data_IF_810177984573
#
_entry.id   IF_810177984573
#
_cell.length_a   1.000
_cell.length_b   1.000
_cell.length_c   1.000
_cell.angle_alpha   90.00
_cell.angle_beta   90.00
_cell.angle_gamma   90.00
#
_symmetry.space_group_name_H-M   'P 1'
#
loop_
_entity.id
_entity.type
_entity.pdbx_description
1 polymer ?
#
# COMPACT_ATOMS: atom_id res chain seq x y z
N UNK A 1 -43.01 20.68 33.38
CA UNK A 1 -42.45 19.68 32.17
C UNK A 1 -43.16 19.50 31.20
N UNK A 2 -42.35 19.37 30.09
CA UNK A 2 -40.80 19.58 29.35
C UNK A 2 -41.20 19.08 27.86
N UNK A 3 -41.68 19.99 26.75
CA UNK A 3 -41.78 19.80 25.68
C UNK A 3 -40.67 19.62 24.72
N UNK A 4 -40.44 18.43 24.25
CA UNK A 4 -39.12 18.33 23.14
C UNK A 4 -39.53 19.02 21.80
N UNK A 5 -39.28 20.50 21.54
CA UNK A 5 -39.62 20.64 20.25
C UNK A 5 -38.93 19.57 19.08
N UNK A 6 -39.37 19.05 18.13
CA UNK A 6 -38.51 18.75 16.65
C UNK A 6 -39.68 19.72 15.83
N UNK A 7 -38.97 20.84 15.46
CA UNK A 7 -39.46 21.56 13.89
C UNK A 7 -39.14 20.57 12.92
N UNK A 8 -39.75 19.57 12.31
CA UNK A 8 -39.57 19.35 10.74
C UNK A 8 -41.04 19.74 9.84
N UNK A 9 -40.85 21.21 9.96
CA UNK A 9 -41.86 21.91 8.71
C UNK A 9 -40.92 21.86 7.50
N UNK A 10 -40.61 20.43 7.09
CA UNK A 10 -40.52 20.37 5.84
C UNK A 10 -42.00 20.55 4.81
N UNK A 11 -42.68 21.67 5.06
CA UNK A 11 -43.18 22.02 3.84
C UNK A 11 -42.98 21.61 2.69
N UNK A 12 -43.20 20.41 1.95
CA UNK A 12 -43.08 20.04 0.87
C UNK A 12 -42.95 21.46 -0.18
N UNK A 13 -41.72 22.23 0.02
CA UNK A 13 -41.40 23.41 -1.05
C UNK A 13 -41.61 22.65 -2.37
N UNK A 14 -42.38 23.07 -3.07
CA UNK A 14 -42.46 22.62 -4.52
C UNK A 14 -41.23 21.78 -5.44
N UNK A 15 -41.40 20.77 -5.35
CA UNK A 15 -40.25 19.66 -5.56
C UNK A 15 -40.23 20.13 -6.77
N UNK A 16 -38.94 20.83 -7.61
CA UNK A 16 -38.12 20.73 -8.38
C UNK A 16 -38.15 19.25 -8.66
N UNK A 17 -38.46 19.03 -10.17
CA UNK A 17 -38.29 18.01 -10.68
C UNK A 17 -38.04 16.97 -10.64
N UNK A 18 -38.04 16.42 -9.25
CA UNK A 18 -36.80 15.62 -8.66
C UNK A 18 -37.59 14.02 -8.75
N UNK A 19 -37.44 13.01 -10.23
CA UNK A 19 -37.88 11.84 -10.16
C UNK A 19 -37.69 11.33 -8.60
N UNK A 20 -38.63 10.13 -8.13
CA UNK A 20 -38.35 9.55 -7.18
C UNK A 20 -38.31 8.41 -7.59
N UNK A 21 -37.40 7.51 -7.52
CA UNK A 21 -37.67 6.07 -7.86
C UNK A 21 -38.00 4.80 -6.69
N UNK A 22 -39.14 4.25 -6.49
CA UNK A 22 -39.48 3.02 -5.78
C UNK A 22 -39.62 1.50 -6.73
N UNK A 23 -38.46 0.51 -5.95
CA UNK A 23 -38.52 -0.63 -6.16
C UNK A 23 -39.11 -1.85 -5.95
N UNK A 24 -39.49 -2.73 -5.89
CA UNK A 24 -40.87 -3.35 -5.56
C UNK A 24 -40.11 -5.06 -6.06
N UNK A 25 -39.28 -5.78 -5.14
CA UNK A 25 -38.15 -7.09 -5.33
C UNK A 25 -39.57 -8.18 -4.53
N UNK A 26 -39.56 -9.50 -5.26
CA UNK A 26 -40.13 -10.89 -5.09
C UNK A 26 -40.13 -11.52 -5.91
N UNK A 27 -40.41 -12.47 -5.48
CA UNK A 27 -41.13 -13.67 -6.61
C UNK A 27 -41.79 -13.59 -7.42
N UNK A 28 -42.00 -14.67 -8.00
CA UNK A 28 -43.24 -14.58 -9.36
C UNK A 28 -44.21 -14.94 -8.84
N UNK A 29 -45.43 -14.36 -9.30
CA UNK A 29 -46.66 -14.39 -8.74
C UNK A 29 -47.23 -13.48 -7.26
N UNK A 30 -45.89 -12.95 -6.58
CA UNK A 30 -46.60 -12.53 -5.21
C UNK A 30 -47.13 -11.17 -5.27
N UNK A 31 -47.62 -10.88 -6.54
CA UNK A 31 -48.88 -9.39 -6.61
C UNK A 31 -47.65 -8.16 -6.94
N UNK A 32 -46.48 -8.25 -6.97
CA UNK A 32 -45.49 -6.90 -7.14
C UNK A 32 -46.38 -6.03 -8.39
N UNK A 33 -46.89 -6.43 -9.25
CA UNK A 33 -47.77 -5.68 -10.62
C UNK A 33 -48.66 -5.21 -10.03
N UNK A 34 -49.53 -5.72 -9.18
CA UNK A 34 -51.07 -5.42 -8.38
C UNK A 34 -50.46 -4.51 -7.86
N UNK A 35 -49.71 -4.32 -6.72
CA UNK A 35 -49.55 -3.41 -5.77
C UNK A 35 -49.48 -2.28 -6.22
N UNK A 36 -47.79 -2.35 -7.45
CA UNK A 36 -47.44 -0.79 -7.78
C UNK A 36 -48.64 -0.33 -9.09
N UNK A 37 -49.87 -1.38 -9.39
CA UNK A 37 -50.86 -0.49 -10.01
C UNK A 37 -51.66 0.36 -8.94
N UNK A 38 -52.24 -0.31 -7.94
CA UNK A 38 -52.46 -0.16 -6.74
C UNK A 38 -52.05 1.56 -6.36
N UNK A 39 -50.73 1.64 -6.13
CA UNK A 39 -49.89 2.96 -5.84
C UNK A 39 -49.84 3.95 -7.17
N UNK A 40 -50.24 3.44 -8.43
CA UNK A 40 -49.96 4.45 -9.35
C UNK A 40 -51.47 5.14 -9.46
N UNK A 41 -52.49 4.28 -8.98
CA UNK A 41 -53.89 4.75 -9.36
C UNK A 41 -54.26 3.96 -10.57
N UNK A 42 -53.80 3.49 -11.59
CA UNK A 42 -53.98 3.24 -12.94
C UNK A 42 -53.51 2.10 -13.05
N UNK A 43 -53.78 1.03 -14.16
CA UNK A 43 -52.93 0.08 -14.70
C UNK A 43 -51.97 -0.31 -15.62
N UNK A 44 -51.13 0.66 -15.13
CA UNK A 44 -49.58 0.55 -15.61
C UNK A 44 -49.01 -0.66 -16.11
N UNK A 45 -49.21 -1.80 -15.19
CA UNK A 45 -48.26 -2.73 -15.33
C UNK A 45 -49.51 -4.17 -15.22
N UNK A 46 -48.98 -4.69 -16.28
CA UNK A 46 -50.05 -6.14 -16.74
C UNK A 46 -49.85 -6.91 -15.06
N UNK A 47 -50.82 -7.31 -14.49
CA UNK A 47 -51.28 -8.22 -13.27
C UNK A 47 -52.07 -9.19 -14.09
N UNK A 48 -51.12 -10.55 -13.81
CA UNK A 48 -52.08 -11.96 -14.02
C UNK A 48 -52.35 -12.72 -13.23
N UNK A 49 -53.43 -13.20 -12.71
CA UNK A 49 -53.79 -14.00 -11.43
C UNK A 49 -52.36 -14.98 -11.99
N UNK A 50 -51.69 -15.60 -11.17
CA UNK A 50 -50.04 -16.26 -11.13
C UNK A 50 -50.27 -17.03 -11.84
N UNK A 51 -49.09 -17.12 -12.78
CA UNK A 51 -48.48 -18.57 -13.05
C UNK A 51 -48.12 -19.25 -12.12
N UNK A 52 -49.03 -19.81 -11.38
CA UNK A 52 -48.39 -20.84 -10.50
C UNK A 52 -46.77 -22.01 -11.01
N UNK A 53 -45.77 -21.64 -9.95
CA UNK A 53 -44.70 -22.01 -9.88
C UNK A 53 -44.66 -23.64 -10.30
N UNK A 54 -43.58 -23.91 -11.15
CA UNK A 54 -43.75 -25.16 -11.48
C UNK A 54 -43.53 -26.34 -10.90
N UNK A 55 -43.50 -26.34 -9.35
CA UNK A 55 -43.68 -27.14 -8.70
C UNK A 55 -45.40 -27.19 -7.49
N UNK A 56 -46.48 -25.80 -7.69
CA UNK A 56 -47.13 -25.44 -7.15
C UNK A 56 -48.13 -26.69 -7.42
N UNK A 57 -48.40 -27.34 -6.70
CA UNK A 57 -49.29 -28.68 -6.79
C UNK A 57 -50.57 -28.49 -7.48
N UNK A 58 -51.13 -27.20 -7.75
CA UNK A 58 -52.23 -27.00 -8.38
C UNK A 58 -52.23 -27.42 -10.13
N UNK A 59 -50.92 -27.63 -11.00
CA UNK A 59 -50.97 -27.37 -12.13
C UNK A 59 -50.54 -29.27 -12.07
N UNK A 60 -51.39 -29.65 -13.61
CA UNK A 60 -51.79 -30.99 -13.76
C UNK A 60 -49.89 -31.01 -14.53
N UNK A 61 -49.64 -32.12 -14.31
CA UNK A 61 -49.02 -33.09 -14.64
C UNK A 61 -48.53 -33.19 -16.38
N UNK A 62 -49.25 -32.34 -17.12
CA UNK A 62 -49.04 -32.43 -18.67
C UNK A 62 -48.20 -31.10 -18.42
N UNK A 63 -48.57 -30.08 -18.05
CA UNK A 63 -48.02 -28.66 -18.07
C UNK A 63 -46.44 -28.78 -17.30
N UNK A 64 -46.53 -29.31 -16.86
CA UNK A 64 -45.00 -29.95 -16.11
C UNK A 64 -44.03 -30.48 -17.16
N UNK A 65 -44.12 -31.45 -17.73
CA UNK A 65 -43.70 -32.25 -18.44
C UNK A 65 -43.25 -31.28 -19.59
N UNK A 66 -44.08 -30.73 -19.87
CA UNK A 66 -44.19 -30.08 -21.28
C UNK A 66 -42.90 -28.61 -21.14
N UNK A 67 -43.03 -28.00 -20.03
CA UNK A 67 -41.97 -26.76 -19.86
C UNK A 67 -40.69 -28.02 -19.44
N UNK A 68 -40.66 -28.96 -19.21
CA UNK A 68 -39.40 -29.50 -18.46
C UNK A 68 -38.44 -30.13 -19.99
N UNK A 69 -39.15 -30.57 -20.86
CA UNK A 69 -39.00 -30.91 -22.50
C UNK A 69 -38.27 -29.85 -22.73
N UNK A 70 -39.00 -28.30 -22.94
CA UNK A 70 -38.70 -27.19 -23.25
C UNK A 70 -37.47 -26.68 -23.05
N UNK A 71 -37.26 -26.79 -21.76
CA UNK A 71 -36.01 -26.67 -20.84
C UNK A 71 -34.96 -27.15 -21.39
N UNK A 72 -35.31 -28.70 -21.53
CA UNK A 72 -33.87 -29.49 -21.98
C UNK A 72 -33.25 -29.19 -23.31
N UNK A 73 -34.71 -28.86 -24.68
CA UNK A 73 -34.11 -28.39 -25.75
C UNK A 73 -33.59 -27.11 -25.81
N UNK A 74 -33.98 -25.82 -24.91
CA UNK A 74 -32.72 -25.16 -24.70
C UNK A 74 -31.74 -25.41 -24.68
N UNK A 75 -31.44 -26.22 -23.49
CA UNK A 75 -29.83 -26.54 -23.00
C UNK A 75 -29.29 -27.17 -23.82
N UNK A 76 -30.06 -28.18 -24.80
CA UNK A 76 -29.32 -28.52 -25.71
C UNK A 76 -28.65 -27.15 -26.71
N UNK A 77 -29.47 -26.54 -27.24
CA UNK A 77 -29.27 -25.31 -28.15
C UNK A 77 -28.10 -24.42 -27.64
N UNK A 78 -28.56 -24.04 -25.90
CA UNK A 78 -27.31 -23.56 -25.74
C UNK A 78 -25.97 -24.25 -25.74
N UNK A 79 -25.95 -25.60 -25.72
CA UNK A 79 -24.33 -26.44 -26.10
C UNK A 79 -23.86 -26.35 -26.96
N UNK A 80 -25.09 -26.21 -28.56
CA UNK A 80 -24.45 -26.46 -29.53
C UNK A 80 -23.99 -24.51 -30.16
N UNK A 81 -24.62 -23.85 -29.56
CA UNK A 81 -24.06 -22.60 -29.14
C UNK A 81 -22.64 -22.31 -28.52
N UNK A 82 -22.51 -23.38 -27.08
CA UNK A 82 -20.98 -22.85 -26.53
C UNK A 82 -19.87 -23.44 -27.31
N UNK A 83 -20.71 -24.22 -28.25
CA UNK A 83 -19.47 -25.06 -29.16
C UNK A 83 -18.90 -24.00 -30.04
N UNK A 84 -19.67 -23.06 -30.38
CA UNK A 84 -19.28 -22.29 -31.47
C UNK A 84 -18.45 -21.00 -30.66
N UNK A 85 -18.57 -20.82 -29.73
CA UNK A 85 -17.66 -19.96 -28.84
C UNK A 85 -16.46 -20.38 -28.28
N UNK A 86 -16.28 -21.38 -28.27
CA UNK A 86 -14.79 -22.59 -27.81
C UNK A 86 -14.45 -22.80 -28.82
N UNK A 87 -15.06 -22.82 -30.42
CA UNK A 87 -14.60 -21.84 -31.55
C UNK A 87 -14.26 -20.56 -31.85
N UNK A 88 -14.00 -19.63 -31.44
CA UNK A 88 -14.12 -18.44 -31.20
C UNK A 88 -12.30 -18.03 -30.73
N UNK A 89 -11.45 -17.77 -32.00
CA UNK A 89 -10.33 -17.72 -32.30
C UNK A 89 -9.94 -16.75 -30.89
N UNK A 90 -9.54 -17.09 -29.26
CA UNK A 90 -9.03 -16.08 -28.03
C UNK A 90 -7.59 -17.01 -28.45
N UNK A 91 -6.88 -16.17 -27.56
CA UNK A 91 -5.46 -16.76 -27.12
C UNK A 91 -5.95 -18.13 -26.52
N UNK A 92 -4.88 -19.10 -26.91
CA UNK A 92 -4.59 -20.30 -26.54
C UNK A 92 -4.53 -19.95 -25.09
N UNK A 93 -4.69 -20.83 -23.68
CA UNK A 93 -4.51 -20.85 -22.43
C UNK A 93 -3.06 -20.89 -22.25
N UNK A 94 -2.30 -21.62 -22.99
CA UNK A 94 -0.75 -21.45 -22.93
C UNK A 94 -0.01 -20.15 -23.36
N UNK A 95 -0.54 -19.45 -24.97
CA UNK A 95 0.07 -18.39 -24.95
C UNK A 95 -0.15 -17.01 -23.92
N UNK A 96 -1.34 -17.17 -23.26
CA UNK A 96 -1.68 -16.05 -22.03
C UNK A 96 -0.71 -16.37 -20.72
N UNK A 97 -0.59 -17.72 -21.02
CA UNK A 97 0.48 -18.03 -19.99
C UNK A 97 2.23 -17.03 -19.89
N UNK A 98 2.95 -17.94 -21.34
CA UNK A 98 3.94 -17.56 -21.72
C UNK A 98 3.86 -16.24 -22.18
N UNK A 99 3.01 -15.56 -22.44
CA UNK A 99 2.98 -13.62 -21.92
C UNK A 99 2.75 -13.51 -20.50
N UNK A 100 2.39 -13.85 -19.88
CA UNK A 100 2.38 -13.38 -18.15
C UNK A 100 3.58 -13.72 -17.86
N UNK A 101 4.51 -14.56 -18.04
CA UNK A 101 5.64 -15.01 -18.03
C UNK A 101 6.38 -14.55 -18.72
N UNK A 102 6.67 -14.16 -19.80
CA UNK A 102 7.61 -13.04 -20.17
C UNK A 102 7.42 -11.86 -19.77
N UNK A 103 6.06 -11.28 -19.15
CA UNK A 103 5.67 -9.54 -18.51
C UNK A 103 6.64 -9.87 -17.29
N UNK A 104 6.66 -11.11 -16.44
CA UNK A 104 6.92 -11.01 -15.25
C UNK A 104 8.45 -11.13 -14.91
N UNK A 105 8.97 -12.04 -15.72
CA UNK A 105 10.86 -12.18 -15.81
C UNK A 105 11.08 -10.51 -16.16
N UNK A 106 10.42 -10.10 -17.39
CA UNK A 106 10.78 -8.35 -17.73
C UNK A 106 10.92 -7.95 -16.73
N UNK A 107 9.85 -8.12 -15.66
CA UNK A 107 9.72 -6.81 -14.57
C UNK A 107 10.67 -7.20 -13.11
N UNK A 108 11.24 -8.69 -13.22
CA UNK A 108 11.79 -9.05 -12.16
C UNK A 108 13.60 -8.81 -12.69
N UNK A 109 13.85 -8.59 -14.03
CA UNK A 109 14.94 -8.38 -14.62
C UNK A 109 15.07 -6.61 -14.17
N UNK A 110 14.06 -5.45 -14.74
CA UNK A 110 14.28 -4.50 -14.29
C UNK A 110 14.42 -4.22 -12.55
N UNK A 111 13.63 -4.88 -12.16
CA UNK A 111 14.27 -4.33 -10.86
C UNK A 111 15.50 -5.14 -10.29
N UNK A 112 15.92 -6.58 -10.72
CA UNK A 112 17.53 -6.10 -10.39
C UNK A 112 18.60 -5.67 -10.83
N UNK A 113 18.59 -5.75 -11.76
CA UNK A 113 19.50 -4.19 -12.66
C UNK A 113 19.26 -2.85 -11.58
N UNK A 114 17.78 -2.65 -11.15
CA UNK A 114 17.92 -1.02 -10.58
C UNK A 114 18.81 -1.59 -8.79
N UNK A 115 18.42 -2.53 -8.89
CA UNK A 115 19.08 -3.17 -7.10
C UNK A 115 21.19 -3.20 -6.87
N UNK A 116 20.93 -4.10 -8.48
CA UNK A 116 22.60 -4.17 -8.31
C UNK A 116 23.41 -2.49 -8.54
N UNK A 117 22.60 -1.94 -8.86
CA UNK A 117 23.08 -0.42 -9.79
C UNK A 117 23.32 0.03 -8.31
N UNK A 118 22.27 0.13 -7.31
CA UNK A 118 22.18 0.97 -6.11
C UNK A 118 23.17 0.07 -5.18
N UNK A 119 23.08 -0.96 -5.25
CA UNK A 119 24.21 -1.53 -4.11
C UNK A 119 25.60 -1.68 -4.51
N UNK A 120 25.89 -1.42 -5.97
CA UNK A 120 27.53 -1.63 -6.09
C UNK A 120 27.94 0.11 -5.95
N UNK A 121 26.71 0.85 -6.25
CA UNK A 121 27.09 2.52 -6.01
C UNK A 121 27.45 2.70 -4.40
N UNK A 122 26.96 1.95 -3.64
CA UNK A 122 26.59 2.36 -2.14
C UNK A 122 28.14 1.07 -1.61
N UNK A 123 28.35 0.41 -1.83
CA UNK A 123 29.56 -0.36 -1.70
C UNK A 123 31.05 0.07 -2.14
N UNK A 124 31.01 0.97 -3.20
CA UNK A 124 32.01 2.10 -3.33
C UNK A 124 32.37 2.94 -2.71
N UNK A 125 30.81 3.80 -2.32
CA UNK A 125 31.02 4.88 -1.52
C UNK A 125 31.56 4.48 -0.27
N UNK A 126 30.73 3.37 0.36
CA UNK A 126 31.69 2.93 1.69
C UNK A 126 33.30 2.73 1.92
N UNK A 127 34.03 1.82 0.85
CA UNK A 127 34.70 1.63 0.21
C UNK A 127 36.05 3.42 0.31
N UNK A 128 35.35 4.07 -0.26
CA UNK A 128 35.90 5.25 -0.07
C UNK A 128 36.01 6.24 0.69
N UNK A 129 35.02 6.27 1.78
CA UNK A 129 34.98 6.87 2.81
C UNK A 129 35.90 6.26 4.10
N UNK A 130 35.82 5.00 3.76
CA UNK A 130 36.62 4.21 4.59
C UNK A 130 38.22 4.19 4.23
N UNK A 131 38.37 4.44 3.02
CA UNK A 131 40.08 5.10 3.08
C UNK A 131 40.52 6.23 3.22
N UNK A 132 39.05 7.34 3.12
CA UNK A 132 39.90 9.02 3.20
C UNK A 132 39.75 8.52 4.98
N UNK A 133 38.80 8.20 5.61
CA UNK A 133 38.77 7.99 7.41
C UNK A 133 40.39 7.66 7.60
N UNK A 134 40.47 6.26 6.95
CA UNK A 134 42.00 5.41 7.77
C UNK A 134 43.36 6.66 7.37
N UNK A 135 43.25 7.22 6.01
CA UNK A 135 44.22 8.89 5.57
C UNK A 135 44.18 9.25 6.71
N UNK A 136 42.80 9.95 7.09
CA UNK A 136 42.99 10.94 7.83
C UNK A 136 42.95 11.00 9.46
N UNK A 137 42.56 9.64 9.86
CA UNK A 137 43.36 9.03 11.44
C UNK A 137 44.69 8.95 11.02
N UNK A 138 45.45 8.49 10.39
CA UNK A 138 46.96 8.50 10.16
C UNK A 138 47.48 9.18 10.30
N UNK A 139 47.31 10.84 9.72
CA UNK A 139 47.73 11.93 9.56
C UNK A 139 47.55 12.47 10.70
N UNK A 140 46.23 12.43 11.14
CA UNK A 140 46.07 13.22 12.56
C UNK A 140 46.92 12.11 13.87
N UNK A 141 47.01 10.99 13.89
CA UNK A 141 47.75 10.14 14.57
C UNK A 141 49.69 10.93 14.51
N UNK A 142 49.71 10.82 13.32
CA UNK A 142 51.18 11.42 13.03
C UNK A 142 51.63 13.33 13.74
N UNK A 143 50.60 13.78 13.07
CA UNK A 143 50.98 15.40 13.59
C UNK A 143 50.83 14.90 15.56
N UNK A 144 50.12 14.48 15.58
CA UNK A 144 49.83 14.28 17.40
C UNK A 144 51.19 13.77 18.18
N UNK A 145 51.56 13.07 16.92
CA UNK A 145 53.30 12.12 17.54
C UNK A 145 54.12 13.54 17.54
N UNK A 146 54.26 14.17 16.69
CA UNK A 146 55.21 15.57 16.35
C UNK A 146 54.86 16.12 17.67
N UNK A 147 53.73 16.65 17.70
CA UNK A 147 53.28 17.65 18.63
C UNK A 147 53.67 16.94 20.47
N UNK A 148 53.49 15.72 20.34
CA UNK A 148 54.15 15.11 21.95
C UNK A 148 55.41 15.39 22.19
N UNK A 149 56.32 14.99 20.77
CA UNK A 149 57.69 14.99 21.15
C UNK A 149 58.58 16.48 21.27
N UNK A 150 57.83 17.31 20.50
CA UNK A 150 57.80 18.74 20.84
C UNK A 150 57.61 18.89 22.31
N UNK A 151 56.23 18.89 23.05
CA UNK A 151 56.06 18.98 24.11
C UNK A 151 56.72 18.29 25.34
N UNK A 152 57.35 16.81 24.76
CA UNK A 152 58.51 16.46 25.49
C UNK A 152 59.50 17.21 25.84
N UNK A 153 60.19 17.95 24.71
CA UNK A 153 61.14 18.72 24.46
C UNK A 153 61.06 19.81 25.72
N UNK A 154 60.00 20.81 25.24
CA UNK A 154 59.65 21.98 25.54
C UNK A 154 59.64 21.84 27.38
N UNK A 155 59.15 20.43 27.62
CA UNK A 155 58.98 19.97 29.55
C UNK A 155 60.35 19.80 30.29
N UNK A 156 61.45 19.24 29.15
CA UNK A 156 62.29 19.31 29.83
C UNK A 156 63.49 20.31 29.86
N UNK A 157 63.17 21.58 28.69
CA UNK A 157 64.14 22.77 28.88
C UNK A 157 63.04 23.43 30.19
N UNK A 158 61.71 23.58 30.38
CA UNK A 158 61.24 24.44 31.13
C UNK A 158 61.88 23.64 33.07
N UNK A 159 61.83 22.31 32.80
CA UNK A 159 62.62 21.96 34.33
C UNK A 159 64.04 21.81 34.59
N UNK A 160 64.81 22.29 33.15
CA UNK A 160 66.21 23.10 33.60
C UNK A 160 66.45 24.08 33.68
N UNK A 161 65.59 24.78 32.94
CA UNK A 161 65.10 26.76 33.43
C UNK A 161 64.96 26.13 34.81
N UNK A 162 64.07 26.13 35.69
CA UNK A 162 63.19 25.88 36.88
C UNK A 162 64.83 24.96 37.72
N UNK A 163 65.42 24.28 37.89
CA UNK A 163 66.67 24.16 38.35
C UNK A 163 67.04 25.17 38.34
N UNK A 164 68.07 25.45 36.92
CA UNK A 164 69.08 26.31 37.15
C UNK A 164 68.59 28.02 38.43
N UNK A 165 66.92 28.19 38.00
CA UNK A 165 66.57 29.61 39.18
C UNK A 165 66.22 28.93 40.32
N UNK A 166 66.68 27.90 41.02
CA UNK A 166 66.32 27.13 42.22
C UNK A 166 67.71 27.30 42.45
N UNK A 167 68.43 26.89 41.94
CA UNK A 167 70.02 26.85 42.53
C UNK A 167 70.64 27.71 42.41
N UNK A 168 70.47 29.02 41.34
CA UNK A 168 71.10 30.18 41.87
C UNK A 168 70.34 30.96 43.20
N UNK A 169 69.19 30.47 43.14
CA UNK A 169 68.00 31.33 44.29
C UNK A 169 68.54 30.47 45.98
N UNK A 170 69.31 29.26 45.96
CA UNK A 170 69.53 28.43 47.07
C UNK A 170 70.87 29.16 47.11
N UNK A 171 71.77 29.39 46.25
CA UNK A 171 73.46 30.29 46.46
C UNK A 171 73.29 31.71 47.04
N UNK A 172 72.09 32.42 46.18
CA UNK A 172 71.33 33.80 47.22
C UNK A 172 71.67 33.76 48.17
N UNK A 173 70.43 32.63 48.75
CA UNK A 173 70.08 32.29 50.04
C UNK A 173 70.98 31.94 51.45
N UNK A 174 72.36 31.50 50.12
CA UNK A 174 73.33 30.96 51.33
C UNK A 174 74.51 32.20 51.34
N UNK A 175 74.36 32.69 50.24
CA UNK A 175 75.48 33.81 50.34
C UNK A 175 74.97 34.69 51.10
N UNK A 176 73.73 35.15 51.15
CA UNK A 176 73.06 36.09 52.04
C UNK A 176 72.87 36.10 53.34
N UNK A 177 72.82 34.86 53.79
CA UNK A 177 73.36 34.03 55.22
C UNK A 177 74.64 34.11 56.00
N UNK A 178 75.31 34.76 54.51
CA UNK A 178 76.98 34.72 55.15
C UNK A 178 77.60 36.02 55.44
N UNK A 179 76.97 37.36 54.83
CA UNK A 179 76.80 38.67 55.32
C UNK A 179 75.89 38.91 56.49
N UNK A 180 75.83 38.17 57.50
CA UNK A 180 74.82 38.51 58.43
C UNK A 180 75.71 37.88 59.97
#
# INVERSE_FOLDING_TARGET
MGGRVIDVNSKPTSPSNIERALVLVGRTGNGKSATANSILGRRAFKSRPGSSGLFDSSAGAEFVSKEIVKCIGRAAKLRDQQVEVDSLKGYSKQEISELKEQMQNSYEDQLKRATEMVESRLEQRLAEEQTARLKAEEAAQLAQGKSNDEICKLRKDLESAQRETAELREEYENSWCAIL
#
